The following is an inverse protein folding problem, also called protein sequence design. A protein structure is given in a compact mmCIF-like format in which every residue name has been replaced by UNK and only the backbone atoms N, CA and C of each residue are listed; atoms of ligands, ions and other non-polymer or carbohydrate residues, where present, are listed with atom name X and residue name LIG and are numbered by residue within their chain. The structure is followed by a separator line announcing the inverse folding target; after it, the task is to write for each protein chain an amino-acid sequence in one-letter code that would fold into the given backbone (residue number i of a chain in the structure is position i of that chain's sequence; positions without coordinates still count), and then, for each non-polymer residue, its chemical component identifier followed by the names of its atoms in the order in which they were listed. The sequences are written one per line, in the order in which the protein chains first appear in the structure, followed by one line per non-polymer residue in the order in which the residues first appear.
data_IF_596064165136
#
_entry.id   IF_596064165136
#
_cell.length_a   1.000
_cell.length_b   1.000
_cell.length_c   1.000
_cell.angle_alpha   90.00
_cell.angle_beta   90.00
_cell.angle_gamma   90.00
#
_symmetry.space_group_name_H-M   'P 1'
#
loop_
_entity.id
_entity.type
_entity.pdbx_description
1 polymer ?
#
# COMPACT_ATOMS: atom_id res chain seq x y z
N UNK A 1 46.09 -14.25 98.87
CA UNK A 1 47.08 -13.42 98.88
C UNK A 1 46.46 -12.26 99.22
N UNK A 2 46.40 -11.54 100.32
CA UNK A 2 45.68 -10.69 100.75
C UNK A 2 46.29 -9.35 100.25
N UNK A 3 45.44 -8.52 99.49
CA UNK A 3 45.70 -7.33 99.27
C UNK A 3 45.99 -6.12 100.30
N UNK A 4 47.06 -5.12 99.99
CA UNK A 4 48.65 -4.38 100.75
C UNK A 4 47.52 -3.48 101.70
N UNK A 5 47.91 -4.08 102.85
CA UNK A 5 46.89 -2.90 104.06
C UNK A 5 47.13 -1.49 104.05
N UNK A 6 48.27 -1.04 103.55
CA UNK A 6 49.08 0.04 102.77
C UNK A 6 48.17 0.44 102.00
N UNK A 7 47.41 0.31 101.38
CA UNK A 7 46.42 0.53 99.61
C UNK A 7 45.62 1.57 100.47
N UNK A 8 45.12 2.62 99.64
CA UNK A 8 44.20 3.68 100.32
C UNK A 8 42.78 2.47 100.31
N UNK A 9 41.58 2.63 101.46
CA UNK A 9 40.70 2.05 101.08
C UNK A 9 39.32 3.42 101.06
N UNK A 10 38.15 2.63 101.10
CA UNK A 10 36.93 3.39 100.37
C UNK A 10 35.66 2.48 101.15
N UNK A 11 34.98 2.99 102.14
CA UNK A 11 33.62 1.99 102.33
C UNK A 11 32.87 1.81 101.13
N UNK A 12 32.60 0.69 101.02
CA UNK A 12 31.57 0.39 99.96
C UNK A 12 29.98 0.13 101.16
N UNK A 13 28.93 0.78 100.60
CA UNK A 13 27.62 0.20 101.04
C UNK A 13 26.86 -0.08 100.03
N UNK A 14 25.92 -1.01 100.73
CA UNK A 14 24.80 -1.40 99.55
C UNK A 14 23.38 -2.04 100.38
N UNK A 15 22.52 -1.52 99.69
CA UNK A 15 20.98 -1.40 100.46
C UNK A 15 20.40 -2.49 99.37
N UNK A 16 19.70 -3.50 99.76
CA UNK A 16 19.02 -4.53 98.95
C UNK A 16 17.34 -4.54 99.53
N UNK A 17 16.34 -3.50 98.77
CA UNK A 17 15.19 -3.70 98.85
C UNK A 17 14.59 -5.07 98.71
N UNK A 18 13.44 -6.01 99.73
CA UNK A 18 12.92 -6.72 99.96
C UNK A 18 11.38 -6.54 98.52
N UNK A 19 11.27 -7.50 98.74
CA UNK A 19 9.51 -7.44 97.68
C UNK A 19 8.61 -7.65 98.85
N UNK A 20 9.04 -7.96 100.27
CA UNK A 20 8.03 -8.19 101.06
C UNK A 20 8.92 -7.46 102.32
N UNK A 21 8.30 -6.55 102.53
CA UNK A 21 8.69 -5.79 103.99
C UNK A 21 8.76 -6.36 105.25
N UNK A 22 8.04 -7.59 105.22
CA UNK A 22 8.07 -8.57 106.26
C UNK A 22 8.74 -9.64 106.31
N UNK A 23 9.49 -9.54 105.19
CA UNK A 23 11.14 -10.95 105.22
C UNK A 23 12.35 -9.99 105.32
N UNK A 24 12.68 -10.29 106.03
CA UNK A 24 14.38 -9.67 105.86
C UNK A 24 15.67 -10.23 105.40
N UNK A 25 15.97 -9.42 104.15
CA UNK A 25 17.18 -10.27 103.21
C UNK A 25 18.02 -10.58 103.45
N UNK A 26 18.75 -11.69 104.12
CA UNK A 26 19.82 -11.75 104.49
C UNK A 26 20.95 -12.86 102.91
N UNK A 27 21.84 -12.86 103.34
CA UNK A 27 22.84 -13.29 102.69
C UNK A 27 23.99 -12.49 102.68
N UNK A 28 25.11 -13.37 101.48
CA UNK A 28 26.83 -12.60 101.34
C UNK A 28 27.14 -11.65 100.12
N UNK A 29 27.41 -11.23 99.89
CA UNK A 29 28.97 -9.95 99.19
C UNK A 29 30.27 -10.21 99.34
N UNK A 30 30.21 -10.75 97.89
CA UNK A 30 31.86 -11.20 98.04
C UNK A 30 31.77 -9.96 96.93
N UNK A 31 33.80 -9.84 97.06
CA UNK A 31 34.86 -8.68 96.28
C UNK A 31 36.25 -9.31 96.11
N UNK A 32 35.86 -9.85 94.41
CA UNK A 32 37.61 -10.24 93.88
C UNK A 32 37.58 -10.04 92.83
N UNK A 33 39.39 -9.35 93.20
CA UNK A 33 39.97 -8.36 92.37
C UNK A 33 40.17 -9.91 91.00
N UNK A 34 39.70 -8.69 89.83
CA UNK A 34 40.11 -9.48 88.85
C UNK A 34 41.06 -8.21 87.88
N UNK A 35 40.89 -8.87 86.59
CA UNK A 35 41.46 -8.42 85.46
C UNK A 35 43.09 -7.38 85.35
N UNK A 36 43.92 -8.15 86.49
CA UNK A 36 45.53 -7.79 86.58
C UNK A 36 46.30 -8.93 86.48
N UNK A 37 47.25 -8.74 85.98
CA UNK A 37 48.90 -9.87 86.29
C UNK A 37 49.14 -10.25 87.58
N UNK A 38 48.27 -10.87 88.30
CA UNK A 38 48.69 -11.05 89.90
C UNK A 38 49.81 -12.22 90.06
N UNK A 39 50.68 -11.64 90.00
CA UNK A 39 52.02 -12.36 90.87
C UNK A 39 52.45 -12.07 91.84
N UNK A 40 53.41 -13.56 92.95
CA UNK A 40 54.00 -13.07 93.46
C UNK A 40 55.59 -13.25 93.41
N UNK A 41 56.16 -13.09 94.51
CA UNK A 41 57.68 -13.58 94.07
C UNK A 41 57.89 -14.70 93.51
N UNK A 42 58.71 -15.11 92.33
CA UNK A 42 58.78 -15.85 91.96
C UNK A 42 57.91 -16.02 89.99
N UNK A 43 56.96 -15.04 90.05
CA UNK A 43 56.45 -15.49 89.22
C UNK A 43 55.38 -16.14 89.12
N UNK A 44 55.05 -16.33 90.23
CA UNK A 44 53.53 -17.62 90.39
C UNK A 44 52.51 -16.70 90.47
N UNK A 45 51.80 -17.07 89.61
CA UNK A 45 50.27 -16.35 89.24
C UNK A 45 48.96 -16.91 90.93
N UNK A 46 48.98 -15.92 91.89
CA UNK A 46 48.33 -16.36 93.34
C UNK A 46 47.09 -15.42 92.90
N UNK A 47 46.07 -15.96 92.89
CA UNK A 47 44.79 -14.86 92.83
C UNK A 47 44.91 -14.16 93.94
N UNK A 48 44.29 -12.88 94.01
CA UNK A 48 43.96 -12.52 95.23
C UNK A 48 42.92 -13.13 95.92
N UNK A 49 42.36 -12.76 98.07
CA UNK A 49 41.80 -13.56 98.27
C UNK A 49 40.69 -12.69 97.86
N UNK A 50 39.86 -13.43 98.40
CA UNK A 50 37.87 -12.99 98.46
C UNK A 50 37.80 -12.35 99.33
N UNK A 51 37.51 -11.33 99.43
CA UNK A 51 36.66 -10.20 100.79
C UNK A 51 35.18 -10.43 100.64
N UNK A 52 34.54 -10.72 102.02
CA UNK A 52 33.51 -10.62 102.24
C UNK A 52 32.74 -9.97 103.04
N UNK A 53 31.24 -9.66 103.07
CA UNK A 53 30.40 -8.86 104.19
C UNK A 53 28.95 -9.97 103.74
N UNK A 54 28.79 -9.66 105.28
CA UNK A 54 27.63 -10.55 105.62
C UNK A 54 26.26 -9.12 105.35
N UNK A 55 25.37 -9.40 104.38
CA UNK A 55 24.04 -8.63 104.38
C UNK A 55 23.05 -9.24 105.62
N UNK A 56 22.86 -8.17 106.15
CA UNK A 56 21.64 -7.99 107.31
C UNK A 56 20.56 -7.02 106.89
N UNK A 57 19.12 -7.48 107.10
CA UNK A 57 18.02 -6.84 106.81
C UNK A 57 18.66 -5.96 105.52
N UNK A 58 18.99 -6.69 104.55
CA UNK A 58 19.49 -6.15 103.25
C UNK A 58 20.48 -4.89 103.05
N UNK A 59 20.78 -4.64 104.08
CA UNK A 59 22.15 -4.04 104.08
C UNK A 59 23.28 -3.78 104.69
N UNK A 60 24.50 -3.93 103.69
CA UNK A 60 25.97 -4.37 104.24
C UNK A 60 26.58 -2.78 103.74
N UNK A 61 27.85 -3.04 104.74
CA UNK A 61 29.23 -2.20 105.13
C UNK A 61 30.30 -2.72 104.68
N UNK A 62 31.34 -2.54 103.76
CA UNK A 62 32.85 -3.16 103.67
C UNK A 62 33.62 -2.15 103.45
N UNK A 63 34.36 -1.59 104.17
CA UNK A 63 35.75 -0.85 103.65
C UNK A 63 37.07 -1.88 103.02
N UNK A 64 37.04 -1.21 101.12
CA UNK A 64 38.14 -2.05 100.29
C UNK A 64 39.06 -1.06 100.09
N UNK A 65 40.45 -1.76 99.42
CA UNK A 65 40.75 -1.02 98.66
C UNK A 65 40.24 -0.62 97.51
N UNK A 66 41.13 1.06 97.19
CA UNK A 66 40.94 1.27 95.82
C UNK A 66 41.10 1.08 94.76
N UNK A 67 40.66 1.12 93.43
CA UNK A 67 40.98 0.27 92.42
C UNK A 67 41.78 1.02 91.45
N UNK A 68 42.02 2.44 91.94
CA UNK A 68 42.47 3.18 90.62
C UNK A 68 43.31 4.67 91.46
N UNK A 69 43.82 4.68 92.91
CA UNK A 69 44.84 5.47 93.76
C UNK A 69 46.12 5.41 93.55
N UNK A 70 47.53 6.68 93.07
CA UNK A 70 48.19 6.21 92.67
C UNK A 70 49.24 5.26 94.03
N UNK A 71 49.72 4.60 93.43
CA UNK A 71 50.79 3.59 94.59
C UNK A 71 49.84 2.13 94.16
N UNK A 72 49.12 1.98 93.52
CA UNK A 72 48.10 0.74 93.79
C UNK A 72 48.71 -0.06 92.20
N UNK A 73 49.26 -1.05 92.37
CA UNK A 73 50.00 -1.84 91.40
C UNK A 73 49.49 -3.42 91.57
N UNK A 74 49.45 -4.44 90.34
CA UNK A 74 49.33 -3.66 88.97
C UNK A 74 47.93 -3.11 88.87
N UNK A 75 47.72 -2.16 87.65
CA UNK A 75 46.49 -1.07 87.21
C UNK A 75 45.91 -2.02 86.49
N UNK A 76 44.32 -1.35 86.90
CA UNK A 76 43.64 -1.98 85.66
C UNK A 76 42.77 -3.27 86.20
N UNK A 77 42.72 -3.45 87.23
CA UNK A 77 42.18 -4.57 87.68
C UNK A 77 41.16 -3.91 88.66
N UNK A 78 39.63 -4.65 88.82
CA UNK A 78 38.17 -4.22 88.96
C UNK A 78 38.20 -5.59 90.28
N UNK A 79 36.82 -5.39 90.54
CA UNK A 79 36.22 -5.86 92.10
C UNK A 79 35.52 -6.71 90.82
N UNK A 80 35.36 -8.25 90.75
CA UNK A 80 34.32 -8.64 90.69
C UNK A 80 32.89 -8.84 91.70
N UNK A 81 32.18 -8.22 91.66
CA UNK A 81 31.20 -8.40 93.28
C UNK A 81 30.28 -9.28 92.91
N UNK A 82 30.09 -10.31 93.59
CA UNK A 82 28.90 -11.27 94.24
C UNK A 82 28.31 -11.36 94.89
N UNK A 83 26.93 -10.97 94.92
CA UNK A 83 25.89 -10.96 96.11
C UNK A 83 25.38 -12.61 95.56
N UNK A 84 24.93 -12.73 96.70
CA UNK A 84 24.32 -14.39 96.75
C UNK A 84 23.53 -14.12 98.23
N UNK A 85 22.28 -14.37 98.28
CA UNK A 85 21.44 -14.68 99.05
C UNK A 85 20.64 -15.66 99.43
N UNK A 86 20.42 -15.15 100.92
CA UNK A 86 20.12 -17.02 101.70
C UNK A 86 19.01 -17.82 100.53
N UNK A 87 18.07 -16.91 99.88
CA UNK A 87 17.04 -17.74 99.16
C UNK A 87 17.58 -18.49 97.74
N UNK A 88 19.00 -18.40 97.55
CA UNK A 88 19.41 -18.85 96.37
C UNK A 88 20.07 -18.04 95.38
N UNK A 89 19.43 -16.64 94.82
CA UNK A 89 19.38 -16.25 93.86
C UNK A 89 21.20 -15.10 93.97
N UNK A 90 21.90 -15.67 93.55
CA UNK A 90 22.92 -14.74 93.15
C UNK A 90 23.19 -14.23 91.15
N UNK A 91 24.52 -13.15 91.78
CA UNK A 91 24.14 -11.88 90.43
C UNK A 91 25.60 -11.51 90.75
N UNK A 92 26.09 -11.05 89.16
CA UNK A 92 27.71 -11.60 89.76
C UNK A 92 27.78 -9.73 88.60
N UNK A 93 28.80 -8.37 88.89
CA UNK A 93 29.23 -7.79 87.88
C UNK A 93 30.56 -7.22 88.54
N UNK A 94 31.42 -6.73 87.25
CA UNK A 94 32.57 -6.11 87.39
C UNK A 94 32.24 -4.73 88.11
N UNK A 95 32.88 -3.78 88.73
CA UNK A 95 33.07 -3.13 89.80
C UNK A 95 34.27 -2.44 90.05
N UNK A 96 34.41 -1.23 89.53
CA UNK A 96 35.60 -0.55 90.38
C UNK A 96 35.51 0.16 91.75
N UNK A 97 36.46 1.03 92.39
CA UNK A 97 36.07 1.53 93.57
C UNK A 97 37.17 2.51 93.23
N UNK A 98 36.74 3.63 93.06
CA UNK A 98 37.33 5.00 92.67
C UNK A 98 37.87 5.89 94.23
N UNK A 99 39.14 6.08 93.91
CA UNK A 99 39.18 7.08 94.80
C UNK A 99 38.73 7.84 95.34
N UNK A 100 38.66 8.17 96.44
CA UNK A 100 37.31 9.51 96.86
C UNK A 100 37.50 9.18 98.64
N UNK A 101 36.86 10.15 99.30
CA UNK A 101 36.26 10.11 100.39
C UNK A 101 35.21 10.03 101.39
N UNK A 102 34.39 10.10 100.38
CA UNK A 102 32.97 9.60 100.73
C UNK A 102 32.83 8.20 100.47
N UNK A 103 31.58 7.47 101.14
CA UNK A 103 30.97 6.44 100.86
C UNK A 103 30.92 5.89 99.63
N UNK A 104 31.13 4.41 98.76
CA UNK A 104 30.89 4.63 97.54
C UNK A 104 29.34 3.43 97.78
N UNK A 105 27.95 3.87 97.20
CA UNK A 105 26.97 3.42 97.15
C UNK A 105 27.08 2.04 95.77
N UNK A 106 26.59 1.14 96.32
CA UNK A 106 27.15 -0.02 95.07
C UNK A 106 25.95 0.14 94.43
N UNK A 107 24.93 1.01 94.66
CA UNK A 107 23.85 0.84 93.59
C UNK A 107 24.00 2.08 92.92
N UNK A 108 25.04 2.80 93.46
CA UNK A 108 25.73 3.95 92.00
C UNK A 108 26.48 3.43 91.26
N UNK A 109 26.78 2.47 91.51
CA UNK A 109 28.01 1.70 90.32
C UNK A 109 27.53 0.78 89.80
N UNK A 110 26.66 -0.53 90.63
CA UNK A 110 26.12 -1.68 89.92
C UNK A 110 25.18 -1.53 88.50
N UNK A 111 25.40 -1.87 87.23
CA UNK A 111 24.26 -2.01 86.68
C UNK A 111 23.01 -2.57 87.40
N UNK A 112 22.04 -1.69 86.77
CA UNK A 112 20.91 -2.43 87.57
C UNK A 112 20.54 -3.31 86.12
N UNK A 113 21.17 -4.46 86.31
CA UNK A 113 21.20 -5.54 85.26
C UNK A 113 19.67 -6.53 85.40
N UNK A 114 18.89 -6.23 85.37
CA UNK A 114 17.59 -7.47 85.47
C UNK A 114 18.02 -8.75 85.26
N UNK A 115 18.58 -10.03 86.32
CA UNK A 115 18.70 -11.53 85.93
C UNK A 115 17.42 -11.49 85.56
N UNK A 116 17.09 -12.17 84.30
CA UNK A 116 16.12 -12.87 84.06
C UNK A 116 14.85 -12.22 83.64
N UNK A 117 14.73 -12.21 82.35
CA UNK A 117 13.36 -11.83 81.32
C UNK A 117 12.14 -10.78 82.46
N UNK A 118 12.33 -10.15 83.08
CA UNK A 118 11.71 -9.44 83.57
C UNK A 118 12.04 -7.81 83.71
N UNK A 119 11.72 -7.18 83.24
CA UNK A 119 11.74 -5.35 83.38
C UNK A 119 11.19 -4.85 84.62
N UNK A 120 12.33 -3.77 85.00
CA UNK A 120 11.73 -2.52 86.19
C UNK A 120 10.30 -2.66 86.89
N UNK A 121 10.96 -3.03 87.87
CA UNK A 121 9.46 -3.08 88.93
C UNK A 121 9.39 -1.21 89.03
N UNK A 122 8.01 -1.02 88.82
CA UNK A 122 7.57 0.15 89.83
C UNK A 122 7.52 -0.13 91.03
N UNK A 123 8.13 0.33 92.48
CA UNK A 123 8.08 0.32 93.24
C UNK A 123 6.47 0.95 93.82
N UNK A 124 6.35 1.79 93.27
CA UNK A 124 4.90 2.47 93.79
C UNK A 124 4.71 3.65 92.84
N UNK A 125 3.32 3.96 92.35
CA UNK A 125 2.59 5.11 92.05
C UNK A 125 2.14 5.79 93.03
N UNK A 126 2.72 6.53 93.37
CA UNK A 126 2.33 7.81 94.35
C UNK A 126 2.20 7.46 95.46
N UNK A 127 3.17 6.29 95.82
CA UNK A 127 3.31 5.56 97.16
C UNK A 127 1.95 4.57 97.14
N UNK A 128 1.45 3.79 95.96
CA UNK A 128 0.48 3.17 96.34
C UNK A 128 1.29 1.82 95.81
N UNK A 129 1.42 0.58 96.37
CA UNK A 129 2.04 -0.78 96.05
C UNK A 129 1.38 -1.61 94.78
N UNK A 130 2.27 -2.24 93.94
CA UNK A 130 1.43 -2.82 92.92
C UNK A 130 1.05 -4.12 93.77
N UNK A 131 -0.11 -5.11 93.56
CA UNK A 131 -1.46 -6.09 94.19
C UNK A 131 -0.19 -7.37 93.97
N UNK A 132 -0.99 -8.01 94.16
CA UNK A 132 0.08 -9.39 94.30
C UNK A 132 -0.34 -10.24 92.47
N UNK A 133 -0.80 -9.42 91.67
CA UNK A 133 -0.87 -9.91 90.26
C UNK A 133 0.49 -9.00 89.11
N UNK A 134 0.63 -7.63 90.34
CA UNK A 134 1.87 -6.60 89.36
C UNK A 134 0.86 -5.71 89.02
N UNK A 135 -0.15 -5.35 89.47
CA UNK A 135 -1.08 -4.28 89.41
C UNK A 135 -0.42 -3.31 90.03
N UNK A 136 -0.97 -2.03 89.54
CA UNK A 136 -0.88 -1.21 90.50
C UNK A 136 -2.03 0.06 90.46
N UNK A 137 -3.60 -0.42 90.93
CA UNK A 137 -4.94 0.14 91.23
C UNK A 137 -4.89 1.73 91.48
N UNK A 138 -4.43 2.68 91.10
CA UNK A 138 -4.17 4.08 90.91
C UNK A 138 -6.06 4.22 91.44
N UNK A 139 -6.72 4.23 92.36
CA UNK A 139 -8.33 4.46 92.76
C UNK A 139 -8.35 6.16 92.81
N UNK A 140 -8.81 6.47 91.52
CA UNK A 140 -9.00 7.92 91.55
C UNK A 140 -9.77 8.08 93.21
N UNK A 141 -9.56 9.70 93.43
CA UNK A 141 -10.38 9.77 95.00
C UNK A 141 -11.64 10.22 94.44
N UNK A 142 -12.59 9.58 95.62
CA UNK A 142 -14.33 9.41 95.40
C UNK A 142 -14.58 11.02 95.50
N UNK A 143 -13.64 11.94 95.63
CA UNK A 143 -13.27 13.49 95.64
C UNK A 143 -13.88 14.38 94.43
N UNK A 144 -13.86 13.40 93.21
CA UNK A 144 -13.33 14.09 91.80
C UNK A 144 -11.87 15.04 91.63
N UNK A 145 -11.06 14.74 92.42
CA UNK A 145 -9.73 15.04 92.50
C UNK A 145 -8.66 14.07 91.49
N UNK A 146 -8.76 13.92 90.60
CA UNK A 146 -8.48 12.89 89.87
C UNK A 146 -6.53 12.48 89.49
N UNK A 147 -6.41 11.10 89.76
CA UNK A 147 -5.18 10.86 89.17
C UNK A 147 -5.68 9.95 87.82
N UNK A 148 -6.56 10.33 86.81
CA UNK A 148 -6.96 9.25 85.72
C UNK A 148 -6.12 9.98 85.28
N UNK A 149 -5.47 9.48 83.70
CA UNK A 149 -4.11 9.48 82.91
C UNK A 149 -5.19 10.97 82.42
N UNK A 150 -3.71 11.86 82.84
CA UNK A 150 -3.96 13.09 82.36
C UNK A 150 -4.32 13.56 80.21
N UNK A 151 -3.97 12.61 79.45
CA UNK A 151 -4.27 12.65 78.40
C UNK A 151 -4.12 11.45 77.79
N UNK A 152 -4.60 11.21 76.97
CA UNK A 152 -4.14 9.98 75.58
C UNK A 152 -4.34 10.47 74.53
N UNK A 153 -3.59 10.86 73.63
CA UNK A 153 -3.17 11.48 72.10
C UNK A 153 -3.82 13.22 72.36
N UNK A 154 -4.03 13.57 73.57
CA UNK A 154 -3.48 15.00 73.69
C UNK A 154 -5.45 14.99 73.92
N UNK A 155 -6.31 14.44 74.50
CA UNK A 155 -7.11 14.11 74.59
C UNK A 155 -7.25 14.15 76.15
N UNK A 156 -8.02 15.40 76.94
CA UNK A 156 -8.36 15.08 78.63
C UNK A 156 -9.66 14.74 78.64
N UNK A 157 -9.87 13.88 80.06
CA UNK A 157 -10.78 13.57 80.55
C UNK A 157 -11.19 12.06 80.29
N UNK A 158 -12.28 11.63 80.41
CA UNK A 158 -13.06 10.09 80.07
C UNK A 158 -12.63 9.89 78.75
N UNK A 159 -11.58 9.28 78.37
CA UNK A 159 -11.31 9.05 77.07
C UNK A 159 -11.65 7.29 76.90
N UNK A 160 -12.45 7.36 76.04
CA UNK A 160 -13.09 5.96 75.52
C UNK A 160 -12.41 5.60 74.19
N UNK A 161 -11.35 4.85 74.70
CA UNK A 161 -10.41 4.07 73.59
C UNK A 161 -11.22 3.73 71.99
N UNK A 162 -12.29 3.43 72.59
CA UNK A 162 -13.41 2.95 71.14
C UNK A 162 -13.48 4.63 69.73
N UNK A 163 -13.38 5.52 70.27
CA UNK A 163 -13.49 6.64 69.58
C UNK A 163 -12.26 7.14 68.76
N UNK A 164 -11.04 6.54 69.25
CA UNK A 164 -9.51 6.83 68.53
C UNK A 164 -8.97 5.78 67.93
N UNK A 165 -9.95 4.29 67.91
CA UNK A 165 -9.88 3.11 67.17
C UNK A 165 -10.39 2.79 66.42
N UNK A 166 -10.97 3.00 65.24
CA UNK A 166 -12.41 2.36 64.73
C UNK A 166 -12.20 0.81 65.34
N UNK A 167 -13.41 0.56 66.05
CA UNK A 167 -13.54 -1.01 66.68
C UNK A 167 -13.22 -1.85 65.49
N UNK A 168 -12.60 -3.21 65.55
CA UNK A 168 -12.48 -3.99 64.52
C UNK A 168 -14.30 -4.48 63.69
N UNK A 169 -15.14 -4.18 64.76
CA UNK A 169 -16.30 -4.20 64.05
C UNK A 169 -16.49 -3.02 63.44
N UNK A 170 -16.44 -1.89 63.50
CA UNK A 170 -16.68 -0.28 63.02
C UNK A 170 -15.66 -0.60 61.92
N UNK A 171 -14.73 -1.07 61.93
CA UNK A 171 -13.57 -0.99 60.40
C UNK A 171 -14.00 -2.29 59.95
N UNK A 172 -14.32 -3.06 59.89
CA UNK A 172 -14.86 -4.29 58.95
C UNK A 172 -16.00 -4.24 58.59
N UNK A 173 -17.51 -3.39 59.42
CA UNK A 173 -18.34 -2.58 58.83
C UNK A 173 -18.22 -1.64 57.60
N UNK A 174 -17.46 -0.64 57.97
CA UNK A 174 -17.02 0.29 57.04
C UNK A 174 -16.54 -0.41 55.56
N UNK A 175 -15.47 -1.57 56.02
CA UNK A 175 -14.79 -2.09 54.95
C UNK A 175 -15.81 -3.07 54.28
N UNK A 176 -16.86 -3.59 54.99
CA UNK A 176 -17.79 -4.03 53.80
C UNK A 176 -18.73 -2.99 53.21
N UNK A 177 -18.81 -2.18 53.34
CA UNK A 177 -19.75 -1.08 52.34
C UNK A 177 -18.84 -0.01 51.30
N UNK A 178 -17.12 -0.62 51.59
CA UNK A 178 -16.13 0.09 50.16
C UNK A 178 -16.25 -1.62 49.26
N UNK A 179 -17.34 -1.43 48.42
CA UNK A 179 -17.23 -2.79 47.30
C UNK A 179 -17.07 -3.96 47.87
N UNK A 180 -18.20 -4.58 48.54
CA UNK A 180 -17.96 -6.16 48.43
C UNK A 180 -17.95 -6.68 47.38
N UNK A 181 -17.25 -7.36 46.68
CA UNK A 181 -17.23 -8.04 45.20
C UNK A 181 -18.11 -8.62 44.53
N UNK A 182 -19.31 -8.83 45.12
CA UNK A 182 -20.54 -8.79 44.97
C UNK A 182 -21.73 -7.79 44.24
N UNK A 183 -20.99 -6.50 45.07
CA UNK A 183 -21.59 -5.28 44.69
C UNK A 183 -21.18 -4.53 43.69
N UNK A 184 -19.72 -5.02 42.74
CA UNK A 184 -19.04 -5.09 41.54
C UNK A 184 -19.98 -5.54 40.98
N UNK A 185 -21.33 -5.19 40.45
CA UNK A 185 -22.16 -5.45 38.83
C UNK A 185 -21.11 -6.90 38.08
N UNK A 186 -22.17 -8.45 37.89
CA UNK A 186 -21.67 -9.33 37.68
C UNK A 186 -20.44 -9.10 35.90
N UNK A 187 -20.56 -7.59 35.85
CA UNK A 187 -19.43 -6.99 34.62
C UNK A 187 -18.07 -6.64 35.10
N UNK A 188 -17.94 -6.58 36.29
CA UNK A 188 -16.42 -6.28 36.44
C UNK A 188 -15.72 -7.50 37.13
N UNK A 189 -16.48 -8.62 36.89
CA UNK A 189 -16.01 -10.30 37.56
C UNK A 189 -15.83 -11.21 35.94
N UNK A 190 -16.92 -10.75 35.07
CA UNK A 190 -16.87 -12.17 33.90
C UNK A 190 -16.65 -11.39 32.59
N UNK A 191 -16.52 -9.46 32.41
CA UNK A 191 -15.57 -9.30 31.41
C UNK A 191 -16.72 -9.44 30.37
N UNK A 192 -18.05 -10.05 30.77
CA UNK A 192 -19.29 -9.82 29.54
C UNK A 192 -20.40 -9.14 29.37
N UNK A 193 -20.18 -7.82 28.23
CA UNK A 193 -21.71 -7.69 27.74
C UNK A 193 -22.72 -7.58 28.46
N UNK A 194 -23.38 -8.99 28.94
CA UNK A 194 -24.62 -9.71 29.50
C UNK A 194 -24.82 -8.85 30.35
N UNK A 195 -23.88 -8.60 31.55
CA UNK A 195 -24.18 -8.81 32.88
C UNK A 195 -24.44 -7.05 33.16
N UNK A 196 -24.37 -5.85 32.40
CA UNK A 196 -24.67 -5.12 32.53
C UNK A 196 -26.79 -4.89 33.18
N UNK A 197 -26.92 -4.06 33.65
CA UNK A 197 -28.48 -4.19 34.10
C UNK A 197 -28.95 -2.35 33.56
N UNK A 198 -30.28 -2.46 33.04
CA UNK A 198 -30.64 -1.44 32.16
C UNK A 198 -30.38 -0.88 30.62
N UNK A 199 -29.40 -1.35 30.01
CA UNK A 199 -28.74 -1.22 28.50
C UNK A 199 -29.56 -1.04 27.63
N UNK A 200 -29.68 0.11 26.65
CA UNK A 200 -30.53 0.00 25.69
C UNK A 200 -30.26 -0.94 24.64
N UNK A 201 -31.79 -1.73 24.36
CA UNK A 201 -31.55 -3.11 23.54
C UNK A 201 -31.10 -2.84 22.34
N UNK A 202 -30.19 -2.89 21.52
CA UNK A 202 -29.26 -2.55 20.73
C UNK A 202 -29.90 -3.91 20.27
N UNK A 203 -31.01 -3.53 18.78
CA UNK A 203 -31.49 -4.43 17.70
C UNK A 203 -30.69 -5.36 17.46
N UNK A 204 -31.09 -6.71 17.57
CA UNK A 204 -30.18 -8.05 17.30
C UNK A 204 -30.73 -8.73 15.88
N UNK A 205 -32.06 -8.01 15.59
CA UNK A 205 -32.61 -8.09 14.06
C UNK A 205 -32.89 -6.76 13.41
N UNK A 206 -32.91 -6.70 12.53
CA UNK A 206 -32.97 -5.98 11.34
C UNK A 206 -34.62 -5.19 11.61
N UNK A 207 -35.74 -6.20 11.79
CA UNK A 207 -36.78 -5.84 12.42
C UNK A 207 -37.21 -5.09 13.15
N UNK A 208 -36.60 -4.75 14.56
CA UNK A 208 -36.42 -3.94 15.23
C UNK A 208 -35.88 -2.21 15.37
N UNK A 209 -35.71 -2.51 14.22
CA UNK A 209 -34.81 -0.73 13.52
C UNK A 209 -36.32 -0.19 12.68
N UNK A 210 -37.53 0.68 13.27
CA UNK A 210 -38.42 0.88 12.61
C UNK A 210 -38.07 1.80 11.14
N UNK A 211 -37.69 1.37 10.32
CA UNK A 211 -36.86 1.87 8.85
C UNK A 211 -36.34 0.99 8.05
N UNK A 212 -36.17 0.77 7.29
CA UNK A 212 -35.17 0.57 5.77
C UNK A 212 -33.88 -0.14 6.40
N UNK A 213 -33.23 -1.32 6.52
CA UNK A 213 -31.64 -0.79 6.34
C UNK A 213 -30.90 0.08 5.33
N UNK A 214 -30.30 0.89 5.71
CA UNK A 214 -29.14 1.84 5.11
C UNK A 214 -28.49 0.99 4.34
N UNK A 215 -28.37 1.41 3.05
CA UNK A 215 -27.58 0.29 1.28
C UNK A 215 -26.39 0.46 2.12
N UNK A 216 -25.24 1.65 2.75
CA UNK A 216 -24.38 1.32 3.27
C UNK A 216 -24.11 0.04 4.48
N UNK A 217 -24.92 -0.60 4.97
CA UNK A 217 -24.57 -1.74 5.99
C UNK A 217 -24.86 -3.04 4.94
N UNK A 218 -24.55 -2.96 3.88
CA UNK A 218 -25.47 -4.31 2.93
C UNK A 218 -23.25 -4.30 2.64
N UNK A 219 -23.04 -5.58 2.76
CA UNK A 219 -21.58 -5.78 2.67
C UNK A 219 -21.38 -6.35 1.04
N UNK A 220 -20.52 -6.00 0.64
CA UNK A 220 -19.91 -5.50 -0.64
C UNK A 220 -20.09 -6.79 -1.56
N UNK A 221 -21.17 -7.89 -1.55
CA UNK A 221 -20.92 -8.93 -2.26
C UNK A 221 -22.97 -9.25 -2.65
N UNK A 222 -23.45 -8.18 -2.48
CA UNK A 222 -24.81 -8.52 -3.13
C UNK A 222 -24.38 -7.12 -4.62
N UNK A 223 -23.28 -7.90 -5.36
CA UNK A 223 -22.75 -7.28 -6.62
C UNK A 223 -23.36 -7.91 -7.84
N UNK A 224 -24.46 -7.82 -8.14
CA UNK A 224 -25.27 -7.40 -9.54
C UNK A 224 -24.99 -8.67 -10.36
N UNK A 225 -25.47 -9.91 -10.47
CA UNK A 225 -25.42 -10.65 -11.52
C UNK A 225 -25.76 -10.75 -12.76
N UNK A 226 -25.10 -11.68 -13.54
CA UNK A 226 -25.83 -11.67 -14.74
C UNK A 226 -26.61 -12.24 -14.72
N UNK A 227 -28.02 -12.37 -15.54
CA UNK A 227 -29.29 -13.22 -15.13
C UNK A 227 -29.11 -14.25 -16.57
N UNK A 228 -28.12 -14.13 -17.69
CA UNK A 228 -28.05 -14.61 -18.80
C UNK A 228 -29.05 -13.64 -20.23
N UNK A 229 -28.91 -14.80 -20.88
CA UNK A 229 -29.12 -14.45 -22.11
C UNK A 229 -30.87 -15.25 -22.33
N UNK A 230 -32.04 -13.86 -22.77
CA UNK A 230 -33.04 -13.76 -23.34
C UNK A 230 -33.51 -13.71 -24.58
N UNK A 231 -34.04 -14.87 -24.99
CA UNK A 231 -34.69 -14.74 -26.40
C UNK A 231 -35.69 -13.67 -27.03
N UNK A 232 -36.43 -13.47 -25.82
CA UNK A 232 -37.48 -12.54 -26.26
C UNK A 232 -37.83 -11.73 -24.79
N UNK A 233 -38.73 -10.70 -24.86
CA UNK A 233 -39.42 -9.76 -23.67
C UNK A 233 -39.86 -11.10 -22.83
N UNK A 234 -40.84 -12.01 -23.16
CA UNK A 234 -41.15 -12.91 -22.51
C UNK A 234 -40.10 -13.79 -21.35
N UNK A 235 -38.93 -14.26 -21.98
CA UNK A 235 -37.98 -15.11 -21.53
C UNK A 235 -37.12 -13.88 -20.56
N UNK A 236 -37.03 -12.54 -20.40
CA UNK A 236 -36.87 -11.83 -19.76
C UNK A 236 -37.56 -11.32 -18.42
N UNK A 237 -38.49 -11.50 -18.68
CA UNK A 237 -39.79 -11.44 -17.64
C UNK A 237 -39.90 -12.33 -16.86
N UNK A 238 -39.56 -13.67 -17.70
CA UNK A 238 -39.27 -14.94 -16.47
C UNK A 238 -38.15 -14.74 -15.46
N UNK A 239 -36.59 -14.14 -16.07
CA UNK A 239 -35.71 -14.31 -15.27
C UNK A 239 -36.24 -13.72 -13.50
N UNK A 240 -35.79 -14.31 -12.68
CA UNK A 240 -35.41 -14.18 -11.16
C UNK A 240 -34.23 -13.43 -10.83
N UNK A 241 -34.07 -12.18 -10.36
CA UNK A 241 -33.29 -11.57 -10.40
C UNK A 241 -33.60 -10.21 -9.63
N UNK A 242 -32.76 -9.73 -8.30
CA UNK A 242 -33.07 -8.01 -8.20
C UNK A 242 -32.53 -7.09 -8.79
N UNK A 243 -32.87 -5.67 -8.31
CA UNK A 243 -32.69 -4.76 -8.61
C UNK A 243 -30.94 -4.58 -8.59
N UNK A 244 -30.48 -4.66 -9.56
CA UNK A 244 -28.69 -3.94 -10.03
C UNK A 244 -28.69 -5.04 -11.24
N UNK A 245 -29.36 -6.32 -11.04
CA UNK A 245 -29.03 -7.67 -11.75
C UNK A 245 -29.24 -6.97 -13.68
N UNK A 246 -28.55 -7.83 -14.66
CA UNK A 246 -29.11 -7.80 -16.06
C UNK A 246 -28.42 -8.90 -16.78
N UNK A 247 -29.53 -9.01 -18.08
CA UNK A 247 -29.63 -9.55 -19.05
C UNK A 247 -29.18 -9.03 -20.37
N UNK A 248 -28.76 -9.73 -21.48
CA UNK A 248 -28.76 -9.97 -22.72
C UNK A 248 -29.91 -10.26 -23.31
N UNK A 249 -30.92 -9.24 -24.18
CA UNK A 249 -31.83 -9.69 -25.00
C UNK A 249 -31.08 -9.72 -26.37
N UNK A 250 -31.37 -11.32 -26.87
CA UNK A 250 -30.75 -11.48 -27.99
C UNK A 250 -31.32 -11.46 -28.91
N UNK A 251 -32.88 -11.13 -28.99
CA UNK A 251 -33.91 -10.10 -29.88
C UNK A 251 -33.61 -8.84 -30.07
N UNK A 252 -32.69 -8.25 -29.57
CA UNK A 252 -32.51 -6.72 -29.92
C UNK A 252 -31.31 -6.11 -29.85
N UNK A 253 -30.38 -7.53 -29.28
CA UNK A 253 -28.86 -7.12 -29.05
C UNK A 253 -28.68 -6.18 -28.31
N UNK A 254 -29.66 -6.02 -26.93
CA UNK A 254 -29.12 -4.62 -25.93
C UNK A 254 -28.94 -5.36 -24.80
N UNK A 255 -28.30 -4.86 -23.58
CA UNK A 255 -28.29 -5.02 -22.07
C UNK A 255 -29.59 -4.29 -21.51
N UNK A 256 -30.57 -5.15 -20.39
CA UNK A 256 -31.47 -4.77 -19.69
C UNK A 256 -30.71 -5.29 -18.36
N UNK A 257 -31.28 -3.98 -17.71
CA UNK A 257 -31.03 -4.03 -16.47
C UNK A 257 -32.08 -3.51 -15.38
N UNK A 258 -32.06 -4.56 -14.70
CA UNK A 258 -33.30 -5.06 -13.41
C UNK A 258 -33.22 -3.48 -12.56
N UNK A 259 -34.29 -2.47 -12.70
CA UNK A 259 -34.22 -1.59 -11.69
C UNK A 259 -35.00 -1.38 -10.73
N UNK A 260 -36.33 -2.43 -10.19
CA UNK A 260 -37.08 -2.11 -9.15
C UNK A 260 -37.56 -3.45 -9.44
N UNK A 261 -38.22 -4.18 -8.02
CA UNK A 261 -39.07 -5.22 -8.11
C UNK A 261 -40.47 -5.00 -8.28
N UNK A 262 -41.50 -6.02 -8.92
CA UNK A 262 -40.28 -7.64 -9.34
C UNK A 262 -39.85 -7.49 -10.64
N UNK A 263 -39.39 -8.12 -10.90
CA UNK A 263 -38.62 -8.70 -12.23
C UNK A 263 -39.30 -9.29 -13.44
N UNK A 264 -40.81 -9.44 -12.85
CA UNK A 264 -41.70 -10.18 -13.95
C UNK A 264 -42.33 -8.69 -14.71
N UNK A 265 -42.31 -7.35 -14.35
CA UNK A 265 -43.05 -6.51 -14.87
C UNK A 265 -41.98 -5.80 -15.48
N UNK A 266 -42.17 -5.52 -16.38
CA UNK A 266 -41.57 -4.66 -18.13
C UNK A 266 -40.95 -3.20 -17.15
N UNK A 267 -42.33 -2.88 -16.43
CA UNK A 267 -41.53 -1.42 -16.16
C UNK A 267 -40.36 -1.65 -14.79
N UNK A 268 -39.91 -2.18 -14.19
CA UNK A 268 -39.07 -2.72 -13.68
C UNK A 268 -37.47 -2.79 -14.36
N UNK A 269 -37.31 -3.19 -15.30
CA UNK A 269 -36.37 -2.96 -16.67
C UNK A 269 -36.46 -1.73 -17.41
N UNK A 270 -34.93 -1.55 -17.60
CA UNK A 270 -34.12 -0.59 -18.28
C UNK A 270 -33.28 -1.12 -19.04
N UNK A 271 -33.42 -0.78 -20.44
CA UNK A 271 -32.28 -0.87 -21.74
C UNK A 271 -31.68 -0.07 -21.27
N UNK A 272 -29.96 -0.48 -21.47
CA UNK A 272 -28.91 0.49 -21.54
C UNK A 272 -28.57 0.28 -22.90
N UNK A 273 -28.54 1.71 -23.20
CA UNK A 273 -28.31 2.18 -24.83
C UNK A 273 -26.83 2.91 -25.22
N UNK A 274 -26.05 2.38 -24.35
CA UNK A 274 -24.56 3.14 -24.70
C UNK A 274 -23.68 2.00 -24.75
N UNK A 275 -22.74 2.48 -25.75
CA UNK A 275 -22.87 3.89 -26.39
C UNK A 275 -23.83 3.54 -27.37
N UNK A 276 -25.16 4.53 -27.57
CA UNK A 276 -25.40 4.69 -28.59
C UNK A 276 -25.41 4.46 -29.75
N UNK A 277 -25.75 3.65 -30.97
CA UNK A 277 -24.97 3.70 -32.24
C UNK A 277 -25.31 4.92 -32.99
N UNK A 278 -24.05 5.45 -33.32
CA UNK A 278 -24.09 6.65 -33.71
C UNK A 278 -24.84 7.59 -34.91
N UNK A 279 -25.78 5.74 -35.62
CA UNK A 279 -26.75 6.45 -36.65
C UNK A 279 -28.00 5.86 -35.92
N UNK A 280 -28.84 6.87 -35.57
CA UNK A 280 -30.16 6.73 -35.04
C UNK A 280 -31.42 5.93 -36.00
N UNK A 281 -31.03 7.17 -37.22
CA UNK A 281 -31.66 6.47 -38.58
C UNK A 281 -31.39 6.82 -39.61
N UNK A 282 -31.87 6.49 -40.89
CA UNK A 282 -31.38 6.48 -42.29
C UNK A 282 -32.18 7.50 -42.73
N UNK A 283 -32.20 8.44 -43.68
CA UNK A 283 -33.75 8.66 -44.27
C UNK A 283 -34.66 8.55 -43.76
N UNK A 284 -35.07 8.99 -42.16
CA UNK A 284 -36.36 8.75 -41.01
C UNK A 284 -36.60 7.31 -40.77
N UNK A 285 -35.96 6.45 -41.68
CA UNK A 285 -35.92 5.00 -40.97
C UNK A 285 -35.07 4.55 -39.79
N UNK A 286 -35.70 3.86 -39.18
CA UNK A 286 -34.92 3.40 -37.81
C UNK A 286 -35.29 1.82 -38.18
N UNK A 287 -34.66 1.09 -37.40
CA UNK A 287 -34.21 -0.45 -36.72
C UNK A 287 -33.61 -1.28 -38.42
N UNK A 288 -34.25 -2.44 -38.87
CA UNK A 288 -33.49 -2.73 -39.66
C UNK A 288 -33.47 -2.25 -41.28
N UNK A 289 -32.86 -0.94 -41.83
CA UNK A 289 -32.73 -0.04 -42.76
C UNK A 289 -32.14 -1.22 -44.22
N UNK A 290 -32.86 -1.11 -44.71
CA UNK A 290 -32.06 -1.44 -46.20
C UNK A 290 -32.13 -0.43 -47.38
N UNK A 291 -31.56 0.32 -47.39
CA UNK A 291 -30.85 1.61 -48.52
C UNK A 291 -30.95 0.92 -49.67
N UNK A 292 -31.82 1.88 -50.53
CA UNK A 292 -31.73 1.59 -51.88
C UNK A 292 -31.63 3.02 -52.19
N UNK A 293 -31.70 3.02 -53.44
CA UNK A 293 -31.44 4.44 -54.31
C UNK A 293 -32.72 5.56 -54.59
N UNK A 294 -33.83 5.04 -53.95
CA UNK A 294 -35.05 6.00 -53.38
C UNK A 294 -34.67 6.72 -52.20
N UNK A 295 -34.21 6.09 -51.13
CA UNK A 295 -33.73 6.57 -50.20
C UNK A 295 -32.76 7.70 -50.18
N UNK A 296 -31.96 8.09 -50.97
CA UNK A 296 -31.37 9.09 -51.06
C UNK A 296 -31.58 10.08 -52.78
N UNK A 297 -32.96 10.26 -52.81
CA UNK A 297 -33.50 10.99 -54.10
C UNK A 297 -32.72 10.51 -55.20
N UNK A 298 -32.24 9.76 -55.86
CA UNK A 298 -31.43 8.88 -56.53
C UNK A 298 -32.69 7.87 -57.78
N UNK A 299 -33.77 8.00 -57.14
CA UNK A 299 -34.78 6.95 -57.78
C UNK A 299 -34.61 6.63 -59.46
N UNK A 300 -34.04 7.65 -60.42
CA UNK A 300 -33.47 7.39 -61.84
C UNK A 300 -32.44 6.73 -61.87
N UNK A 301 -31.14 6.71 -61.11
CA UNK A 301 -29.81 6.79 -60.85
C UNK A 301 -29.61 4.55 -61.31
N UNK A 302 -28.99 4.50 -62.43
CA UNK A 302 -28.45 3.09 -62.05
C UNK A 302 -27.26 3.01 -61.97
N UNK A 303 -26.57 1.99 -61.73
CA UNK A 303 -24.89 1.36 -61.51
C UNK A 303 -24.97 0.72 -63.11
N UNK A 304 -24.92 0.95 -64.01
CA UNK A 304 -24.39 0.96 -65.32
C UNK A 304 -23.18 0.86 -65.34
N UNK A 305 -22.23 0.03 -66.11
CA UNK A 305 -21.28 -0.25 -66.78
C UNK A 305 -20.92 0.78 -67.66
N UNK A 306 -19.69 1.20 -67.46
CA UNK A 306 -19.45 2.81 -68.72
C UNK A 306 -19.61 1.75 -69.88
N UNK A 307 -19.21 0.44 -70.38
CA UNK A 307 -19.61 0.52 -71.75
C UNK A 307 -20.79 0.06 -71.70
N UNK A 308 -21.93 0.17 -70.78
CA UNK A 308 -23.53 0.06 -71.33
C UNK A 308 -24.39 1.32 -71.24
N UNK A 309 -23.15 2.30 -70.38
CA UNK A 309 -23.75 3.81 -70.41
C UNK A 309 -24.85 4.29 -71.59
N UNK A 310 -25.72 4.55 -71.83
CA UNK A 310 -26.61 5.51 -72.89
C UNK A 310 -25.79 6.51 -73.22
N UNK A 311 -25.72 7.04 -74.49
CA UNK A 311 -25.25 8.35 -74.78
C UNK A 311 -26.79 9.02 -75.10
N UNK A 312 -26.52 10.22 -74.88
CA UNK A 312 -27.62 10.98 -75.13
C UNK A 312 -28.02 10.95 -76.41
N UNK A 313 -29.85 11.40 -77.11
CA UNK A 313 -30.26 11.62 -77.97
C UNK A 313 -29.37 12.43 -78.87
N UNK A 314 -29.02 13.90 -77.90
CA UNK A 314 -28.14 14.61 -79.07
C UNK A 314 -27.12 14.39 -79.18
N UNK A 315 -26.22 13.70 -78.68
CA UNK A 315 -24.89 12.99 -79.18
C UNK A 315 -25.16 11.41 -80.54
N UNK A 316 -26.34 11.36 -80.24
CA UNK A 316 -26.38 10.53 -81.18
C UNK A 316 -27.12 10.61 -82.45
N UNK A 317 -27.82 11.80 -82.35
CA UNK A 317 -28.28 12.72 -84.04
C UNK A 317 -26.48 13.45 -84.05
N UNK A 318 -25.83 13.70 -83.10
CA UNK A 318 -25.13 14.24 -83.74
C UNK A 318 -23.87 12.89 -84.42
N UNK A 319 -23.67 11.91 -84.17
CA UNK A 319 -22.78 11.27 -84.45
C UNK A 319 -23.52 10.76 -85.68
N UNK A 320 -25.21 10.56 -85.78
CA UNK A 320 -25.78 10.10 -87.23
C UNK A 320 -25.72 11.21 -88.02
N UNK A 321 -24.94 12.35 -88.14
CA UNK A 321 -25.12 13.64 -88.72
C UNK A 321 -23.40 13.70 -89.09
N UNK A 322 -22.12 13.21 -88.73
CA UNK A 322 -21.28 13.37 -88.95
C UNK A 322 -20.10 12.39 -90.26
N UNK A 323 -21.29 11.61 -90.69
CA UNK A 323 -21.32 11.31 -92.24
C UNK A 323 -22.87 11.70 -92.39
N UNK A 324 -23.30 12.53 -93.57
CA UNK A 324 -24.40 12.02 -94.34
C UNK A 324 -24.19 10.42 -94.91
N UNK A 325 -24.71 9.64 -93.87
CA UNK A 325 -24.39 8.07 -93.61
C UNK A 325 -24.42 7.94 -95.36
N UNK A 326 -23.46 7.77 -95.95
CA UNK A 326 -22.70 6.67 -96.96
C UNK A 326 -22.75 7.91 -98.34
N UNK A 327 -22.21 8.84 -98.06
CA UNK A 327 -21.74 10.08 -98.52
C UNK A 327 -20.30 9.79 -99.72
N UNK A 328 -19.68 9.24 -98.52
CA UNK A 328 -18.26 8.93 -98.92
C UNK A 328 -18.71 7.42 -99.67
N UNK A 329 -19.28 6.68 -99.19
CA UNK A 329 -19.67 5.68 -100.18
C UNK A 329 -20.06 5.34 -101.02
N UNK A 330 -21.01 6.73 -101.46
CA UNK A 330 -21.87 6.76 -102.64
C UNK A 330 -20.96 7.49 -103.39
N UNK A 331 -20.01 8.48 -103.11
CA UNK A 331 -18.72 8.81 -103.97
C UNK A 331 -17.75 8.38 -104.63
N UNK A 332 -17.69 6.96 -103.45
CA UNK A 332 -16.81 5.97 -103.82
C UNK A 332 -17.46 5.30 -104.79
N UNK A 333 -18.51 4.58 -104.77
CA UNK A 333 -19.18 4.21 -105.96
C UNK A 333 -19.78 4.47 -107.12
N UNK A 334 -19.90 6.02 -107.16
CA UNK A 334 -20.27 7.19 -108.52
C UNK A 334 -18.55 6.78 -109.01
N UNK A 335 -17.67 6.27 -108.52
CA UNK A 335 -16.34 6.50 -109.11
C UNK A 335 -15.76 5.57 -109.84
N UNK A 336 -16.32 4.43 -109.10
CA UNK A 336 -16.02 2.73 -109.80
C UNK A 336 -17.06 2.49 -110.47
N UNK A 337 -18.41 2.97 -110.95
CA UNK A 337 -18.77 2.70 -112.15
C UNK A 337 -18.70 3.62 -113.71
N UNK A 338 -17.88 4.85 -113.21
CA UNK A 338 -17.74 6.09 -114.24
C UNK A 338 -17.19 5.29 -115.05
N UNK A 339 -17.57 4.82 -116.58
CA UNK A 339 -16.69 4.67 -117.76
C UNK A 339 -15.34 5.50 -117.73
N UNK A 340 -15.63 6.92 -117.46
CA UNK A 340 -14.24 7.75 -117.11
C UNK A 340 -14.24 8.26 -116.16
N UNK A 341 -13.74 8.14 -115.11
CA UNK A 341 -14.30 8.79 -113.35
C UNK A 341 -12.58 9.76 -113.39
N UNK A 342 -11.77 9.86 -114.66
CA UNK A 342 -10.48 10.96 -114.53
C UNK A 342 -10.81 11.14 -116.29
N UNK A 343 -11.36 12.45 -116.70
CA UNK A 343 -11.94 13.00 -117.85
C UNK A 343 -10.41 14.08 -118.43
N UNK A 344 -9.79 14.30 -117.30
CA UNK A 344 -8.20 15.52 -117.24
C UNK A 344 -7.51 14.66 -118.29
N UNK A 345 -6.94 12.86 -118.09
CA UNK A 345 -6.48 12.58 -118.81
C UNK A 345 -7.19 11.88 -119.77
N UNK A 346 -6.05 11.24 -121.24
CA UNK A 346 -6.32 10.99 -121.72
C UNK A 346 -6.95 9.50 -121.78
N UNK A 347 -8.03 8.91 -122.18
CA UNK A 347 -8.32 6.87 -122.34
C UNK A 347 -7.28 6.62 -122.43
N UNK A 348 -7.04 5.10 -122.77
CA UNK A 348 -5.98 4.46 -122.84
C UNK A 348 -6.27 4.33 -124.81
N UNK A 349 -7.58 4.54 -125.16
CA UNK A 349 -7.34 4.11 -126.66
C UNK A 349 -7.53 5.52 -127.49
N UNK A 350 -7.75 7.37 -126.63
CA UNK A 350 -7.32 8.36 -127.17
C UNK A 350 -6.21 8.31 -127.48
N UNK A 351 -5.15 7.67 -126.10
CA UNK A 351 -3.68 7.92 -126.16
C UNK A 351 -3.05 7.24 -127.19
N UNK A 352 -3.36 6.02 -127.58
CA UNK A 352 -3.16 4.88 -128.25
C UNK A 352 -3.26 5.79 -129.85
N UNK A 353 -4.67 5.84 -130.31
CA UNK A 353 -4.82 6.51 -131.76
C UNK A 353 -4.01 8.00 -131.80
N UNK A 354 -3.46 8.67 -130.99
CA UNK A 354 -2.64 9.99 -130.82
C UNK A 354 -1.47 9.89 -130.80
N UNK A 355 -0.81 7.88 -130.59
CA UNK A 355 0.64 7.72 -130.34
C UNK A 355 0.98 7.55 -131.56
N UNK A 356 -0.15 6.23 -132.10
CA UNK A 356 0.35 5.41 -133.15
C UNK A 356 0.13 6.21 -134.55
N UNK A 357 -0.09 7.23 -134.75
CA UNK A 357 0.21 8.07 -136.08
C UNK A 357 1.54 8.50 -136.27
N UNK A 358 2.41 8.85 -134.58
CA UNK A 358 3.20 9.07 -135.03
C UNK A 358 4.23 8.05 -135.30
N UNK A 359 3.83 6.67 -134.99
CA UNK A 359 4.96 5.74 -135.39
C UNK A 359 5.18 5.15 -136.73
N UNK A 360 3.73 5.61 -137.66
CA UNK A 360 3.23 5.63 -138.77
C UNK A 360 4.03 6.28 -139.68
N UNK A 361 4.41 7.67 -139.46
CA UNK A 361 5.06 9.01 -140.10
C UNK A 361 6.64 8.71 -140.84
N UNK A 362 7.15 7.49 -139.42
CA UNK A 362 8.64 6.97 -139.74
C UNK A 362 8.55 6.00 -140.37
N UNK A 363 7.59 5.29 -140.84
CA UNK A 363 7.69 3.94 -141.46
C UNK A 363 7.73 4.13 -142.99
N UNK A 364 6.76 5.36 -144.12
CA UNK A 364 6.03 5.21 -145.06
C UNK A 364 6.98 6.07 -145.93
N UNK A 365 8.65 6.32 -145.52
CA UNK A 365 9.41 7.22 -146.75
C UNK A 365 10.04 5.97 -147.06
N UNK A 366 9.43 5.20 -148.11
CA UNK A 366 9.58 3.97 -149.14
C UNK A 366 10.12 4.98 -150.62
N UNK A 367 11.45 4.37 -151.11
CA UNK A 367 12.69 4.97 -151.96
C UNK A 367 11.96 4.40 -153.01
N UNK A 368 11.85 5.31 -153.81
CA UNK A 368 11.17 5.23 -155.22
C UNK A 368 12.33 5.62 -156.32
N UNK A 369 12.71 5.33 -157.41
CA UNK A 369 13.74 5.33 -157.79
C UNK A 369 13.24 6.83 -158.78
N UNK A 370 14.04 7.57 -159.07
CA UNK A 370 13.79 9.03 -159.80
C UNK A 370 14.96 9.24 -161.00
N UNK A 371 14.19 9.30 -162.08
CA UNK A 371 15.29 8.94 -163.68
C UNK A 371 15.01 10.28 -163.88
N UNK A 372 15.88 11.01 -164.41
CA UNK A 372 15.95 12.41 -165.11
C UNK A 372 15.96 12.08 -166.31
N UNK A 373 14.97 12.64 -166.77
CA UNK A 373 14.69 12.84 -167.97
C UNK A 373 14.70 14.06 -168.81
N UNK A 374 15.55 14.74 -169.85
CA UNK A 374 15.97 16.11 -170.87
C UNK A 374 14.65 15.90 -172.00
N UNK A 375 14.09 17.12 -171.94
CA UNK A 375 13.00 17.64 -172.72
C UNK A 375 13.05 18.23 -173.79
N UNK A 376 14.32 18.75 -173.53
CA UNK A 376 14.80 20.13 -175.19
C UNK A 376 15.66 19.11 -175.55
N UNK A 377 14.99 19.20 -177.21
CA UNK A 377 15.80 18.26 -178.25
C UNK A 377 17.31 18.32 -178.35
N UNK A 378 18.03 17.27 -178.49
CA UNK A 378 19.93 18.14 -178.45
C UNK A 378 20.27 18.46 -179.80
N UNK A 379 20.77 19.55 -179.39
CA UNK A 379 21.16 19.98 -180.97
C UNK A 379 22.53 19.20 -181.89
N UNK A 380 22.42 19.23 -183.04
CA UNK A 380 23.74 18.19 -183.85
C UNK A 380 24.49 18.73 -183.67
N UNK A 381 25.63 18.53 -183.33
CA UNK A 381 26.77 18.66 -183.05
C UNK A 381 28.07 17.94 -183.27
N UNK A 382 28.93 17.75 -184.30
CA UNK A 382 29.69 17.21 -185.33
C UNK A 382 30.49 16.21 -183.79
N UNK A 383 30.92 14.99 -185.08
CA UNK A 383 31.68 13.65 -184.63
C UNK A 383 31.99 13.34 -183.65
N UNK A 384 32.89 14.25 -182.98
CA UNK A 384 33.68 14.17 -181.51
C UNK A 384 33.18 14.77 -180.25
N UNK A 385 32.13 15.70 -180.47
CA UNK A 385 31.19 15.82 -179.41
C UNK A 385 30.72 14.90 -178.36
N UNK A 386 31.46 15.46 -176.89
CA UNK A 386 31.48 14.42 -176.13
C UNK A 386 29.89 15.05 -175.27
N UNK A 387 29.11 14.51 -174.44
CA UNK A 387 28.07 14.99 -173.28
C UNK A 387 29.08 14.29 -172.26
N UNK A 388 28.88 15.12 -171.29
CA UNK A 388 29.15 14.94 -169.30
C UNK A 388 28.33 15.24 -168.83
N UNK A 389 27.46 14.50 -168.27
CA UNK A 389 26.51 14.55 -166.89
C UNK A 389 27.35 14.69 -165.94
N UNK A 390 27.20 15.53 -164.94
CA UNK A 390 27.79 15.58 -163.67
C UNK A 390 26.45 15.41 -162.82
N UNK A 391 27.28 14.14 -161.65
CA UNK A 391 25.85 13.87 -161.00
C UNK A 391 26.66 14.45 -159.40
N UNK A 392 26.18 15.27 -158.30
CA UNK A 392 27.07 15.06 -157.02
C UNK A 392 28.26 16.04 -156.78
N UNK A 393 28.89 16.25 -158.19
CA UNK A 393 29.79 17.11 -158.47
C UNK A 393 31.43 15.84 -158.73
N UNK A 394 31.17 15.23 -159.04
CA UNK A 394 31.88 13.86 -159.96
C UNK A 394 31.70 13.90 -161.43
N UNK A 395 32.14 13.79 -162.46
CA UNK A 395 32.17 13.01 -163.73
C UNK A 395 31.87 11.49 -163.60
N UNK A 396 30.84 11.37 -164.75
CA UNK A 396 30.37 9.86 -164.58
C UNK A 396 31.32 9.84 -166.60
N UNK A 397 32.82 8.92 -165.74
CA UNK A 397 33.56 8.59 -166.75
C UNK A 397 32.71 7.61 -167.68
N UNK A 398 33.24 6.77 -168.45
CA UNK A 398 33.34 6.27 -170.01
C UNK A 398 31.93 5.65 -169.76
N UNK A 399 30.99 6.16 -171.48
CA UNK A 399 31.05 5.34 -172.59
C UNK A 399 31.28 5.99 -174.21
N UNK A 400 32.39 4.91 -174.46
CA UNK A 400 31.98 5.57 -175.86
C UNK A 400 31.55 6.46 -177.04
N UNK A 401 30.90 6.61 -177.97
CA UNK A 401 30.52 7.35 -178.66
C UNK A 401 29.13 6.67 -179.42
N UNK A 402 29.23 5.51 -179.42
CA UNK A 402 28.72 4.62 -180.47
C UNK A 402 28.15 3.15 -179.73
N UNK A 403 27.54 3.20 -178.86
CA UNK A 403 27.06 2.05 -178.09
C UNK A 403 26.73 2.35 -176.39
N UNK A 404 25.67 2.97 -176.98
CA UNK A 404 24.44 3.14 -175.68
C UNK A 404 23.13 3.07 -176.42
N UNK A 405 22.37 2.03 -176.98
CA UNK A 405 21.15 1.50 -177.01
C UNK A 405 21.07 0.38 -175.64
N UNK A 406 20.58 0.58 -173.89
CA UNK A 406 20.35 0.14 -173.15
C UNK A 406 20.79 0.70 -171.90
N UNK A 407 20.42 0.76 -170.79
CA UNK A 407 20.16 1.10 -169.28
C UNK A 407 21.14 0.94 -168.68
N UNK A 408 21.88 1.90 -168.13
CA UNK A 408 22.78 1.22 -167.24
C UNK A 408 22.77 1.53 -165.95
N UNK A 409 22.61 0.35 -165.51
CA UNK A 409 21.68 -0.09 -164.23
C UNK A 409 22.90 0.28 -163.11
N UNK A 410 22.99 0.59 -162.32
CA UNK A 410 23.72 0.95 -160.63
C UNK A 410 22.89 0.37 -159.43
N UNK A 411 23.59 -0.51 -159.02
CA UNK A 411 22.67 -1.43 -157.73
C UNK A 411 23.12 -0.80 -156.39
N UNK A 412 22.01 0.05 -156.01
CA UNK A 412 22.04 0.30 -154.56
C UNK A 412 22.29 -1.03 -153.65
N UNK A 413 23.01 -1.32 -153.02
CA UNK A 413 23.42 -2.55 -151.81
C UNK A 413 23.13 -1.91 -150.72
N UNK A 414 21.58 -2.54 -150.28
CA UNK A 414 21.45 -2.00 -148.96
C UNK A 414 21.76 -1.56 -147.84
#
# INVERSE_FOLDING_TARGET
MPLPDSWPKRTVRGTLVPLDESIGVTGVVSFMPIGAPWFTANQVVVPPSTLMASIVDGSFSMTLPVTNAPGVQPAGWVYQVTVKLADGRTWSFPMDVPNGLDDLDLAAHAPVAPSGGWSRYVRTVNGILPDATGNVHVVGGDDGSGFGVLSVDGRTGDVTLDDVYASLGALSSGLATKANTSSLAPVATAGTYASLTGKPTIPTSYSDLAGTVPQSAIPAVALVDWLGEASSQAAMLALTGQRGDWCTRTDRGTDWQLIAEPSTSLASWRERVSPASPVSSVNGRTGAVVVDKTDVGLGAVNNTPDSAKPISAATQTALDGKESAGTAAAAVAAHTVAADPHPQYLTQSEGDGRYDGLGAAAAAVADAPRFLRYSAGWPARGSSSRVTIYIGGSAASNAPVDAVLGDVWIPASS
#
